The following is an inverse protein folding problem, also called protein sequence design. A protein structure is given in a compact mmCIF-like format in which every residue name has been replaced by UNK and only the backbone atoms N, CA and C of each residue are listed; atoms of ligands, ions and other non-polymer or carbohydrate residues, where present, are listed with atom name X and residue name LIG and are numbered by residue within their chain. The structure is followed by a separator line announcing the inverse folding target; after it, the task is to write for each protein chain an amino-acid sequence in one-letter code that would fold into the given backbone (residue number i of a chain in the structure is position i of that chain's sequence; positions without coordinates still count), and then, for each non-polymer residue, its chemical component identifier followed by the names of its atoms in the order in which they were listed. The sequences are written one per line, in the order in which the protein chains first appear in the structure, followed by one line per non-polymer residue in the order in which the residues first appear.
data_IF_558574082077
#
_entry.id   IF_558574082077
#
_cell.length_a   1.000
_cell.length_b   1.000
_cell.length_c   1.000
_cell.angle_alpha   90.00
_cell.angle_beta   90.00
_cell.angle_gamma   90.00
#
_symmetry.space_group_name_H-M   'P 1'
#
loop_
_entity.id
_entity.type
_entity.pdbx_description
1 polymer ?
#
# COMPACT_ATOMS: atom_id res chain seq x y z
N UNK A 1 0.04 23.61 5.18
CA UNK A 1 1.37 24.22 4.32
C UNK A 1 1.44 24.52 3.02
N UNK A 2 1.14 25.60 2.00
CA UNK A 2 1.69 25.33 1.12
C UNK A 2 0.81 25.89 0.07
N UNK A 3 -0.74 25.82 -0.07
CA UNK A 3 -1.35 25.94 -1.33
C UNK A 3 -0.91 27.20 -1.76
N UNK A 4 -1.58 28.32 -1.08
CA UNK A 4 -1.41 29.39 -0.93
C UNK A 4 -0.12 29.80 -2.20
N UNK A 5 1.67 29.24 -1.42
CA UNK A 5 2.72 29.10 -1.87
C UNK A 5 2.73 28.61 -3.30
N UNK A 6 2.59 27.46 -3.22
CA UNK A 6 1.89 26.66 -4.60
C UNK A 6 1.33 27.91 -5.91
N UNK A 7 0.04 28.29 -5.38
CA UNK A 7 -0.28 29.08 -6.29
C UNK A 7 0.22 30.50 -6.53
N UNK A 8 1.40 30.95 -5.74
CA UNK A 8 2.07 31.63 -6.58
C UNK A 8 3.32 31.39 -7.20
N UNK A 9 4.11 30.15 -6.84
CA UNK A 9 4.52 29.83 -7.89
C UNK A 9 3.99 29.66 -9.04
N UNK A 10 2.71 29.24 -9.67
CA UNK A 10 2.11 28.90 -10.64
C UNK A 10 1.53 30.44 -11.64
N UNK A 11 1.27 31.48 -10.68
CA UNK A 11 1.39 32.56 -11.36
C UNK A 11 2.49 33.34 -11.76
N UNK A 12 3.51 33.38 -10.95
CA UNK A 12 4.99 33.97 -11.39
C UNK A 12 5.14 33.09 -12.74
N UNK A 13 5.23 31.48 -12.52
CA UNK A 13 5.58 31.00 -13.82
C UNK A 13 4.81 31.67 -15.24
N UNK A 14 3.48 31.59 -14.70
CA UNK A 14 2.30 31.92 -15.91
C UNK A 14 2.97 33.40 -16.50
N UNK A 15 3.30 34.56 -15.84
CA UNK A 15 3.79 35.94 -16.36
C UNK A 15 4.91 35.84 -16.70
N UNK A 16 5.87 34.86 -16.39
CA UNK A 16 7.23 35.15 -17.33
C UNK A 16 6.92 33.99 -18.32
N UNK A 17 6.32 32.81 -17.82
CA UNK A 17 6.40 31.57 -19.35
C UNK A 17 5.66 33.00 -20.54
N UNK A 18 4.41 33.18 -20.36
CA UNK A 18 3.31 34.30 -21.36
C UNK A 18 4.75 35.23 -22.19
N UNK A 19 5.62 36.27 -20.69
CA UNK A 19 6.04 37.10 -21.73
C UNK A 19 7.11 36.62 -22.77
N UNK A 20 7.62 35.81 -22.14
CA UNK A 20 9.06 34.93 -22.78
C UNK A 20 8.13 34.54 -24.33
N UNK A 21 7.21 34.00 -24.16
CA UNK A 21 6.21 33.49 -25.26
C UNK A 21 6.04 34.51 -26.35
N UNK A 22 5.18 35.53 -25.72
CA UNK A 22 4.41 36.92 -26.42
C UNK A 22 5.77 37.19 -27.07
N UNK A 23 7.03 37.43 -26.41
CA UNK A 23 7.99 38.53 -27.14
C UNK A 23 8.59 37.20 -28.35
N UNK A 24 8.98 36.39 -27.65
CA UNK A 24 9.93 35.33 -28.91
C UNK A 24 9.14 35.11 -29.84
N UNK A 25 7.82 35.04 -29.75
CA UNK A 25 6.81 34.11 -30.83
C UNK A 25 7.38 35.27 -32.51
N UNK A 26 7.53 34.14 -33.70
CA UNK A 26 7.91 34.79 -34.55
C UNK A 26 6.61 34.87 -35.71
N UNK A 27 5.34 34.84 -35.06
CA UNK A 27 3.90 35.11 -35.83
C UNK A 27 3.39 36.39 -35.38
N UNK A 28 3.01 36.95 -36.15
CA UNK A 28 1.92 38.18 -36.21
C UNK A 28 1.31 38.23 -35.20
N UNK A 29 0.58 39.61 -34.80
CA UNK A 29 -0.29 39.46 -33.51
C UNK A 29 -1.73 38.92 -33.29
N UNK A 30 -2.40 39.43 -34.98
CA UNK A 30 -4.10 38.81 -35.28
C UNK A 30 -3.80 36.96 -35.50
N UNK A 31 -2.39 36.54 -36.09
CA UNK A 31 -2.37 35.24 -35.62
C UNK A 31 -2.29 34.43 -34.43
N UNK A 32 -1.54 35.11 -33.60
CA UNK A 32 -1.25 34.76 -32.35
C UNK A 32 -3.08 35.14 -31.70
N UNK A 33 -3.02 35.88 -32.03
CA UNK A 33 -5.07 35.92 -31.32
C UNK A 33 -6.35 35.07 -31.72
N UNK A 34 -5.95 34.88 -33.06
CA UNK A 34 -6.63 33.78 -33.69
C UNK A 34 -6.49 32.52 -33.16
N UNK A 35 -5.31 31.79 -32.93
CA UNK A 35 -4.83 30.58 -32.78
C UNK A 35 -5.05 30.87 -30.85
N UNK A 36 -4.75 31.64 -30.14
CA UNK A 36 -5.46 31.47 -28.96
C UNK A 36 -6.73 31.28 -28.69
N UNK A 37 -7.75 31.58 -29.47
CA UNK A 37 -9.38 31.68 -29.63
C UNK A 37 -9.53 30.15 -29.98
N UNK A 38 -8.84 29.88 -31.04
CA UNK A 38 -9.10 28.24 -31.47
C UNK A 38 -8.66 27.37 -30.29
N UNK A 39 -7.33 27.84 -29.78
CA UNK A 39 -6.98 26.58 -28.64
C UNK A 39 -7.73 26.72 -27.49
N UNK A 40 -7.99 27.69 -27.25
CA UNK A 40 -9.11 28.08 -25.77
C UNK A 40 -10.56 27.09 -25.83
N UNK A 41 -10.87 27.64 -26.87
CA UNK A 41 -12.01 26.57 -27.49
C UNK A 41 -11.35 24.67 -27.07
N UNK A 42 -10.66 24.43 -27.95
CA UNK A 42 -10.51 22.61 -28.00
C UNK A 42 -9.74 22.54 -26.16
N UNK A 43 -9.23 23.37 -25.71
CA UNK A 43 -8.61 23.42 -24.08
C UNK A 43 -9.91 23.75 -23.52
N UNK A 44 -11.04 24.07 -23.43
CA UNK A 44 -12.01 24.10 -22.83
C UNK A 44 -13.01 22.64 -22.78
N UNK A 45 -12.90 22.10 -24.14
CA UNK A 45 -13.43 20.81 -24.97
C UNK A 45 -12.99 20.35 -23.74
N UNK A 46 -11.12 19.40 -24.31
CA UNK A 46 -10.30 18.60 -23.66
C UNK A 46 -10.36 18.44 -21.94
N UNK A 47 -10.24 19.76 -21.45
CA UNK A 47 -10.60 19.71 -20.16
C UNK A 47 -12.18 19.55 -19.16
N UNK A 48 -13.24 19.97 -20.24
CA UNK A 48 -14.57 19.07 -19.99
C UNK A 48 -14.28 17.94 -19.83
N UNK A 49 -14.09 16.92 -20.67
CA UNK A 49 -13.79 15.40 -21.09
C UNK A 49 -12.88 14.79 -19.98
N UNK A 50 -11.79 15.67 -19.39
CA UNK A 50 -11.03 15.14 -18.38
C UNK A 50 -11.57 15.07 -16.89
N UNK A 51 -12.74 16.01 -16.69
CA UNK A 51 -13.35 16.84 -15.23
C UNK A 51 -14.03 15.04 -15.46
N UNK A 52 -14.77 15.03 -16.73
CA UNK A 52 -15.46 14.01 -16.92
C UNK A 52 -15.22 12.09 -16.31
N UNK A 53 -13.89 12.14 -17.58
CA UNK A 53 -13.00 11.13 -17.06
C UNK A 53 -12.66 10.70 -15.59
N UNK A 54 -12.34 11.79 -15.02
CA UNK A 54 -11.80 12.19 -13.61
C UNK A 54 -13.12 11.82 -12.80
N UNK A 55 -14.14 12.28 -12.90
CA UNK A 55 -16.07 11.42 -12.06
C UNK A 55 -15.63 10.12 -12.28
N UNK A 56 -15.54 9.70 -13.41
CA UNK A 56 -16.03 8.21 -13.50
C UNK A 56 -14.69 7.52 -12.61
N UNK A 57 -13.70 8.02 -12.70
CA UNK A 57 -12.98 6.94 -11.88
C UNK A 57 -13.12 7.53 -10.95
N UNK A 58 -13.36 8.39 -10.26
CA UNK A 58 -14.02 8.41 -8.85
C UNK A 58 -14.85 7.50 -7.87
N UNK A 59 -16.37 7.68 -9.49
CA UNK A 59 -17.05 6.97 -8.87
C UNK A 59 -16.95 5.32 -8.78
N UNK A 60 -15.95 4.90 -10.14
CA UNK A 60 -15.55 3.81 -10.19
C UNK A 60 -14.50 3.17 -8.39
N UNK A 61 -13.77 3.88 -8.00
CA UNK A 61 -12.95 3.62 -6.85
C UNK A 61 -14.01 3.87 -5.75
N UNK A 62 -15.07 4.73 -5.95
CA UNK A 62 -16.39 4.55 -4.80
C UNK A 62 -17.13 3.37 -4.66
N UNK A 63 -17.34 3.02 -5.57
CA UNK A 63 -17.98 1.55 -5.89
C UNK A 63 -17.45 0.32 -5.64
N UNK A 64 -16.18 0.56 -6.04
CA UNK A 64 -14.77 -0.91 -6.02
C UNK A 64 -14.66 -0.73 -4.43
N UNK A 65 -15.03 0.56 -3.43
CA UNK A 65 -14.83 0.36 -2.46
C UNK A 65 -15.73 0.07 -1.53
N UNK A 66 -16.90 0.29 -2.01
CA UNK A 66 -18.17 -0.20 -1.29
C UNK A 66 -18.62 -1.62 -1.56
N UNK A 67 -18.41 -2.22 -2.63
CA UNK A 67 -18.39 -3.13 -2.93
C UNK A 67 -17.65 -4.55 -2.28
N UNK A 68 -16.16 -3.71 -2.19
CA UNK A 68 -14.81 -4.58 -1.23
C UNK A 68 -15.81 -4.52 0.24
N UNK A 69 -16.29 -3.80 0.76
CA UNK A 69 -16.28 -3.43 2.87
C UNK A 69 -17.74 -4.50 2.41
N UNK A 70 -18.56 -4.83 1.59
CA UNK A 70 -19.13 -6.27 2.00
C UNK A 70 -18.53 -7.29 1.84
N UNK A 71 -17.41 -7.68 1.12
CA UNK A 71 -16.93 -8.77 1.03
C UNK A 71 -16.10 -9.05 2.14
N UNK A 72 -14.91 -8.18 2.36
CA UNK A 72 -13.90 -7.98 3.70
C UNK A 72 -14.24 -8.01 5.04
N UNK A 73 -15.17 -8.08 6.02
CA UNK A 73 -16.02 -8.16 7.45
C UNK A 73 -16.31 -10.03 7.01
N UNK A 74 -16.67 -10.60 6.03
CA UNK A 74 -16.94 -11.97 6.40
C UNK A 74 -15.82 -12.78 6.10
N UNK A 75 -14.93 -12.35 5.40
CA UNK A 75 -13.69 -12.98 4.71
C UNK A 75 -12.94 -12.76 6.35
N UNK A 76 -13.11 -11.87 6.77
CA UNK A 76 -11.84 -11.39 8.05
C UNK A 76 -12.73 -12.01 9.10
N UNK A 77 -13.77 -12.33 9.46
CA UNK A 77 -14.08 -13.47 10.47
C UNK A 77 -14.10 -14.96 10.19
N UNK A 78 -14.24 -15.38 8.86
CA UNK A 78 -13.98 -16.65 8.53
C UNK A 78 -12.05 -16.98 8.79
N UNK A 79 -11.27 -15.91 8.54
CA UNK A 79 -9.85 -16.04 8.82
C UNK A 79 -9.56 -15.92 10.13
N UNK A 80 -10.26 -15.31 10.92
CA UNK A 80 -10.19 -15.30 12.92
C UNK A 80 -10.78 -16.51 13.17
N UNK A 81 -11.91 -17.12 12.55
CA UNK A 81 -12.28 -18.52 13.28
C UNK A 81 -11.24 -19.56 12.73
N UNK A 82 -10.83 -19.54 11.69
CA UNK A 82 -9.62 -20.45 10.93
C UNK A 82 -8.45 -20.52 11.90
N UNK A 83 -8.11 -19.38 12.52
CA UNK A 83 -6.92 -19.11 13.29
C UNK A 83 -7.33 -19.17 14.79
N UNK A 84 -8.58 -19.45 15.26
CA UNK A 84 -8.81 -19.63 16.71
C UNK A 84 -8.66 -21.15 16.58
N UNK A 85 -9.50 -21.79 15.79
CA UNK A 85 -9.34 -23.23 15.51
C UNK A 85 -8.31 -23.63 15.45
N UNK A 86 -7.25 -23.49 14.40
CA UNK A 86 -5.59 -23.79 14.18
C UNK A 86 -5.05 -23.90 15.46
N UNK A 87 -4.97 -22.84 16.56
CA UNK A 87 -4.61 -22.36 17.60
C UNK A 87 -4.98 -23.82 19.01
N UNK A 88 -6.79 -23.63 18.99
CA UNK A 88 -7.09 -24.80 19.28
C UNK A 88 -6.51 -25.97 19.29
N UNK A 89 -6.65 -26.51 17.96
CA UNK A 89 -6.41 -27.84 17.71
C UNK A 89 -4.54 -27.87 17.81
N UNK A 90 -3.96 -27.25 17.63
CA UNK A 90 -2.60 -27.05 17.88
C UNK A 90 -1.68 -27.22 19.57
N UNK A 91 -2.20 -26.28 19.98
CA UNK A 91 -2.18 -26.02 21.16
C UNK A 91 -1.97 -27.46 22.43
N UNK A 92 -2.88 -28.23 22.16
CA UNK A 92 -2.95 -28.95 23.07
C UNK A 92 -1.28 -30.40 22.53
N UNK A 93 -1.63 -30.41 21.41
CA UNK A 93 -0.16 -31.28 20.30
C UNK A 93 0.88 -30.13 21.37
N UNK A 94 1.28 -28.98 21.45
CA UNK A 94 2.63 -28.76 21.86
C UNK A 94 2.91 -29.14 22.94
N UNK A 95 2.02 -29.07 24.20
CA UNK A 95 2.04 -29.46 24.76
C UNK A 95 2.13 -30.61 25.36
N UNK A 96 1.74 -31.84 24.66
CA UNK A 96 1.58 -33.20 25.07
C UNK A 96 3.48 -32.92 24.59
N UNK A 97 4.01 -32.93 23.20
CA UNK A 97 5.27 -33.20 22.55
C UNK A 97 6.23 -32.50 24.00
N UNK A 98 5.71 -31.33 24.27
CA UNK A 98 6.86 -30.33 25.62
C UNK A 98 6.65 -31.76 26.96
N UNK A 99 5.82 -32.29 27.17
CA UNK A 99 5.68 -33.17 28.30
C UNK A 99 6.89 -34.66 27.55
N UNK A 100 6.35 -34.73 26.68
CA UNK A 100 6.87 -36.31 25.98
C UNK A 100 8.65 -36.28 26.12
N UNK A 101 9.15 -34.74 25.65
CA UNK A 101 10.45 -34.33 25.57
C UNK A 101 10.56 -34.13 27.01
N UNK A 102 10.43 -33.67 27.75
CA UNK A 102 10.79 -33.91 29.54
C UNK A 102 11.14 -34.80 30.04
N UNK A 103 9.58 -36.00 29.80
CA UNK A 103 10.00 -37.30 29.86
C UNK A 103 10.72 -37.94 29.64
N UNK A 104 11.38 -37.99 28.22
CA UNK A 104 12.50 -38.73 27.60
C UNK A 104 13.99 -37.87 28.20
N UNK A 105 13.90 -36.78 28.70
CA UNK A 105 15.30 -36.17 29.73
C UNK A 105 15.31 -36.44 30.65
N UNK A 106 14.27 -36.75 31.20
CA UNK A 106 13.91 -37.53 32.99
C UNK A 106 14.72 -38.54 32.72
N UNK A 107 14.76 -39.52 31.87
CA UNK A 107 14.50 -41.31 31.34
C UNK A 107 16.43 -40.81 31.38
N UNK A 108 16.85 -40.37 30.70
CA UNK A 108 18.06 -40.11 29.81
C UNK A 108 19.41 -39.51 31.56
N UNK A 109 18.37 -39.04 32.40
CA UNK A 109 19.34 -38.17 33.88
C UNK A 109 19.53 -39.47 34.44
N UNK A 110 18.26 -40.26 34.08
CA UNK A 110 18.22 -41.56 35.23
C UNK A 110 19.33 -42.29 34.78
N UNK A 111 18.81 -42.58 33.52
CA UNK A 111 20.39 -43.86 32.82
C UNK A 111 21.21 -43.44 32.87
N UNK A 112 22.19 -41.90 32.87
CA UNK A 112 23.10 -41.54 33.32
C UNK A 112 23.53 -41.31 34.83
N UNK A 113 22.42 -41.85 35.61
CA UNK A 113 22.93 -41.61 36.94
C UNK A 113 23.15 -43.31 37.54
N UNK A 114 22.56 -44.26 36.49
CA UNK A 114 22.57 -45.44 36.56
C UNK A 114 24.12 -46.26 35.94
N UNK A 115 24.46 -45.83 35.10
CA UNK A 115 25.83 -45.94 34.19
C UNK A 115 26.71 -45.56 34.98
N UNK A 116 27.69 -46.39 35.02
CA UNK A 116 28.76 -45.77 35.70
C UNK A 116 29.61 -44.89 34.67
N UNK A 117 30.46 -43.37 35.29
CA UNK A 117 30.76 -42.76 34.35
C UNK A 117 32.23 -43.50 34.04
N UNK A 118 32.56 -43.40 33.10
CA UNK A 118 33.83 -43.86 32.37
C UNK A 118 35.16 -43.36 33.41
N UNK A 119 35.96 -44.33 33.68
CA UNK A 119 37.02 -43.77 34.15
C UNK A 119 38.23 -43.09 33.16
N UNK A 120 38.31 -41.82 33.58
CA UNK A 120 39.06 -41.09 33.01
C UNK A 120 40.36 -41.53 32.90
N UNK A 121 41.25 -42.41 32.19
CA UNK A 121 42.21 -43.21 32.32
C UNK A 121 43.22 -42.21 32.16
N UNK A 122 43.97 -41.62 33.43
CA UNK A 122 44.47 -40.73 33.63
C UNK A 122 46.04 -41.19 33.68
N UNK A 123 47.14 -40.87 32.36
CA UNK A 123 48.36 -41.63 32.10
C UNK A 123 48.58 -42.12 32.10
#
# INVERSE_FOLDING_TARGET
MKVTQFLIGIAAGAVVGASTVLLSTPKSGSEVRSTIKSTSTDFKEKLSDARLKLQDVKISIENLTKDSKEVFPETAESLKESIMQWKSETAPIQQQLQDEITSIQLAMEELEKILPKPKEINK
#
